data_IF_517760821911
#
_entry.id   IF_517760821911
#
_cell.length_a   1.000
_cell.length_b   1.000
_cell.length_c   1.000
_cell.angle_alpha   90.00
_cell.angle_beta   90.00
_cell.angle_gamma   90.00
#
_symmetry.space_group_name_H-M   'P 1'
#
loop_
_entity.id
_entity.type
_entity.pdbx_description
1 polymer ?
#
# COMPACT_ATOMS: atom_id res chain seq x y z
N UNK A 1 18.93 10.13 -7.25
CA UNK A 1 19.13 8.99 -7.81
C UNK A 1 20.31 7.74 -7.94
N UNK A 2 21.00 8.42 -8.29
CA UNK A 2 22.52 7.39 -7.53
C UNK A 2 22.69 6.70 -6.22
N UNK A 3 22.05 7.46 -5.28
CA UNK A 3 22.63 7.17 -4.01
C UNK A 3 21.59 6.14 -3.79
N UNK A 4 20.18 5.81 -4.33
CA UNK A 4 19.42 4.79 -4.29
C UNK A 4 19.42 3.56 -4.83
N UNK A 5 20.13 3.75 -5.87
CA UNK A 5 21.21 2.75 -7.28
C UNK A 5 22.21 2.01 -6.54
N UNK A 6 23.16 2.81 -5.99
CA UNK A 6 24.39 2.38 -5.07
C UNK A 6 23.59 1.85 -3.72
N UNK A 7 22.47 1.96 -3.19
CA UNK A 7 22.09 1.29 -2.11
C UNK A 7 21.32 0.03 -2.37
N UNK A 8 20.46 -0.08 -3.33
CA UNK A 8 20.20 -1.03 -3.82
C UNK A 8 20.97 -2.06 -4.63
N UNK A 9 22.53 -2.02 -4.99
CA UNK A 9 22.96 -2.61 -5.97
C UNK A 9 23.84 -3.17 -4.75
N UNK A 10 24.25 -2.63 -3.36
CA UNK A 10 24.52 -3.30 -2.17
C UNK A 10 24.25 -3.94 -1.82
N UNK A 11 23.04 -4.05 -1.07
CA UNK A 11 22.14 -4.89 -0.64
C UNK A 11 21.62 -6.09 -0.91
N UNK A 12 21.73 -5.75 -2.20
CA UNK A 12 20.94 -6.98 -3.41
C UNK A 12 22.08 -7.05 -4.31
N UNK A 13 23.02 -7.99 -4.34
CA UNK A 13 24.30 -8.06 -5.30
C UNK A 13 23.57 -8.56 -6.46
N UNK A 14 22.51 -9.21 -6.75
CA UNK A 14 21.93 -9.68 -7.81
C UNK A 14 20.96 -8.82 -8.89
N UNK A 15 20.80 -7.73 -7.86
CA UNK A 15 20.18 -6.44 -8.24
C UNK A 15 21.07 -5.89 -9.56
N UNK A 16 20.25 -5.67 -10.49
CA UNK A 16 20.36 -4.72 -11.64
C UNK A 16 19.37 -3.72 -11.82
N UNK A 17 20.39 -2.43 -11.94
CA UNK A 17 19.21 -0.80 -11.53
C UNK A 17 19.50 -0.24 -13.27
N UNK A 18 18.27 -0.84 -14.03
CA UNK A 18 18.98 0.44 -15.66
C UNK A 18 17.63 1.45 -15.51
N UNK A 19 17.99 2.54 -15.60
CA UNK A 19 17.40 3.43 -15.94
C UNK A 19 16.94 3.10 -17.74
N UNK A 20 15.46 3.34 -17.69
CA UNK A 20 14.55 3.31 -18.23
C UNK A 20 13.50 3.99 -19.10
N UNK A 21 13.00 4.18 -19.82
CA UNK A 21 12.08 5.40 -20.12
C UNK A 21 10.48 5.17 -19.66
N UNK A 22 9.98 5.74 -19.33
CA UNK A 22 8.47 5.60 -18.44
C UNK A 22 7.46 4.99 -19.21
N UNK A 23 7.54 3.48 -19.00
CA UNK A 23 6.59 2.29 -20.03
C UNK A 23 5.22 2.96 -19.28
N UNK A 24 5.04 3.51 -18.18
CA UNK A 24 3.58 3.60 -18.16
C UNK A 24 3.23 5.09 -19.16
N UNK A 25 3.79 5.75 -19.84
CA UNK A 25 3.51 7.40 -20.49
C UNK A 25 3.15 6.74 -21.81
N UNK A 26 3.53 5.76 -22.02
CA UNK A 26 3.18 5.58 -23.48
C UNK A 26 2.85 3.96 -24.14
N UNK A 27 1.59 3.79 -23.25
CA UNK A 27 1.10 2.70 -23.15
C UNK A 27 -0.36 2.19 -22.45
N UNK A 28 -0.62 3.26 -21.51
CA UNK A 28 -1.95 3.19 -20.54
C UNK A 28 -2.91 4.19 -21.21
N UNK A 29 -3.27 3.91 -22.67
CA UNK A 29 -4.41 4.69 -23.19
C UNK A 29 -5.51 3.48 -23.24
N UNK A 30 -5.75 2.38 -22.12
CA UNK A 30 -6.90 2.05 -22.02
C UNK A 30 -8.36 2.41 -21.91
N UNK A 31 -9.10 2.75 -22.55
CA UNK A 31 -10.37 3.24 -22.31
C UNK A 31 -11.06 2.90 -20.83
N UNK A 32 -10.62 1.42 -20.74
CA UNK A 32 -10.97 0.97 -19.74
C UNK A 32 -10.27 0.65 -18.70
N UNK A 33 -9.71 1.48 -17.74
CA UNK A 33 -9.17 1.23 -16.73
C UNK A 33 -9.55 1.72 -15.19
N UNK A 34 -9.11 0.85 -14.49
CA UNK A 34 -9.94 1.49 -13.17
C UNK A 34 -8.01 1.10 -12.41
N UNK A 35 -8.27 2.21 -11.20
CA UNK A 35 -7.73 2.50 -10.35
C UNK A 35 -8.06 2.66 -8.73
N UNK A 36 -7.60 1.16 -8.14
CA UNK A 36 -8.09 0.76 -6.34
C UNK A 36 -7.31 1.73 -5.02
N UNK A 37 -7.70 2.45 -4.61
CA UNK A 37 -6.62 3.10 -4.06
C UNK A 37 -6.75 2.30 -2.07
N UNK A 38 -5.78 1.77 -1.81
CA UNK A 38 -6.04 0.72 -0.41
C UNK A 38 -5.67 1.62 1.10
N UNK A 39 -6.51 1.52 1.93
CA UNK A 39 -6.32 2.25 3.75
C UNK A 39 -6.83 1.28 4.48
N UNK A 40 -5.92 2.03 5.63
CA UNK A 40 -6.74 1.28 6.90
C UNK A 40 -8.20 1.10 7.09
N UNK A 41 -7.97 -0.27 7.79
CA UNK A 41 -9.78 -0.36 8.13
C UNK A 41 -10.05 0.41 9.59
N UNK A 42 -9.09 0.46 10.00
CA UNK A 42 -9.10 0.83 12.08
C UNK A 42 -8.34 1.87 11.63
N UNK A 43 -8.48 2.53 12.66
CA UNK A 43 -7.02 3.49 13.48
C UNK A 43 -5.90 3.56 13.07
N UNK A 44 -5.34 4.46 12.89
CA UNK A 44 -3.60 4.42 12.05
C UNK A 44 -2.78 4.08 12.57
N UNK A 45 -2.79 4.17 14.19
CA UNK A 45 -1.65 3.76 15.43
C UNK A 45 -1.73 2.31 15.30
N UNK A 46 -2.68 1.11 14.85
CA UNK A 46 -3.26 -0.48 15.36
C UNK A 46 -2.43 -0.84 13.86
N UNK A 47 -1.29 -1.61 14.35
CA UNK A 47 -0.61 -2.34 13.40
C UNK A 47 -0.93 -3.39 12.24
N UNK A 48 -0.70 -3.65 11.16
CA UNK A 48 -1.49 -4.68 10.02
C UNK A 48 -0.21 -5.71 10.27
N UNK A 49 -0.70 -6.90 9.93
CA UNK A 49 0.19 -8.29 9.68
C UNK A 49 1.74 -7.56 9.44
N UNK A 50 2.63 -7.93 9.34
CA UNK A 50 4.28 -7.72 9.31
C UNK A 50 4.55 -8.70 7.81
N UNK A 51 5.68 -8.80 7.43
CA UNK A 51 5.81 -9.92 6.36
C UNK A 51 6.85 -10.76 7.63
N UNK A 52 7.15 -10.49 8.13
CA UNK A 52 8.05 -11.43 9.04
C UNK A 52 6.79 -12.62 9.89
N UNK A 53 6.05 -12.43 9.76
CA UNK A 53 4.65 -13.03 10.23
C UNK A 53 4.10 -13.97 9.27
N UNK A 54 4.50 -14.27 8.40
CA UNK A 54 4.18 -14.99 7.27
C UNK A 54 5.31 -15.80 7.16
N UNK A 55 3.82 -17.30 6.61
CA UNK A 55 5.03 -18.68 7.00
C UNK A 55 5.21 -19.27 5.49
N UNK A 56 4.31 -18.51 4.95
CA UNK A 56 4.32 -18.64 2.93
C UNK A 56 4.98 -17.23 2.45
N UNK A 57 5.79 -16.81 1.51
CA UNK A 57 5.64 -15.68 0.90
C UNK A 57 4.79 -14.85 0.38
N UNK A 58 3.87 -13.98 0.76
CA UNK A 58 3.16 -13.37 0.27
C UNK A 58 3.34 -12.95 -1.25
N UNK A 59 4.17 -12.64 -1.94
CA UNK A 59 4.72 -12.48 -2.98
C UNK A 59 4.25 -12.94 -3.88
N UNK A 60 4.15 -14.13 -3.73
CA UNK A 60 3.37 -15.34 -4.55
C UNK A 60 2.03 -15.13 -5.22
N UNK A 61 1.13 -14.52 -3.99
CA UNK A 61 -0.35 -14.10 -4.57
C UNK A 61 0.06 -12.71 -5.75
N UNK A 62 1.02 -11.63 -5.16
CA UNK A 62 1.02 -10.60 -6.07
C UNK A 62 1.56 -11.01 -7.41
N UNK A 63 2.67 -11.84 -7.28
CA UNK A 63 2.87 -12.55 -8.94
C UNK A 63 1.64 -13.15 -9.65
N UNK A 64 1.15 -14.18 -8.96
CA UNK A 64 0.23 -14.76 -9.47
C UNK A 64 -1.04 -13.74 -9.86
N UNK A 65 -0.89 -12.61 -9.26
CA UNK A 65 -2.01 -11.88 -9.44
C UNK A 65 -1.70 -11.15 -10.65
N UNK A 66 -0.34 -10.75 -10.60
CA UNK A 66 0.24 -9.97 -12.11
C UNK A 66 0.20 -11.34 -13.18
N UNK A 67 0.54 -11.85 -13.27
CA UNK A 67 0.60 -12.71 -14.23
C UNK A 67 -1.07 -12.95 -15.03
N UNK A 68 -2.10 -12.69 -14.51
CA UNK A 68 -3.44 -12.82 -14.79
C UNK A 68 -3.22 -11.83 -15.94
N UNK A 69 -2.97 -10.55 -16.29
CA UNK A 69 -2.96 -10.22 -17.68
C UNK A 69 -2.36 -10.76 -18.83
N UNK A 70 -3.33 -10.24 -20.04
CA UNK A 70 -3.25 -11.29 -21.56
C UNK A 70 -2.20 -9.80 -21.81
N UNK A 71 -2.16 -10.49 -23.19
CA UNK A 71 -1.38 -9.19 -24.55
C UNK A 71 -2.72 -8.27 -24.61
N UNK A 72 -2.72 -7.06 -24.52
CA UNK A 72 -3.28 -5.95 -24.71
C UNK A 72 -4.28 -5.06 -22.99
N UNK A 73 -3.43 -6.31 -22.05
CA UNK A 73 -4.02 -5.72 -20.81
C UNK A 73 -2.95 -5.07 -19.58
N UNK A 74 -3.29 -4.88 -18.72
CA UNK A 74 -1.57 -4.34 -18.25
C UNK A 74 -2.42 -4.26 -16.17
N UNK A 75 -1.82 -4.48 -15.33
CA UNK A 75 -1.71 -4.14 -14.17
C UNK A 75 -0.73 -3.76 -13.20
N UNK A 76 -0.95 -2.94 -12.45
CA UNK A 76 0.18 -2.60 -11.73
C UNK A 76 -0.31 -2.59 -10.39
N UNK A 77 0.85 -2.88 -9.30
CA UNK A 77 0.66 -2.80 -8.01
C UNK A 77 1.93 -1.40 -7.58
N UNK A 78 0.99 -0.30 -7.14
CA UNK A 78 1.93 1.26 -6.73
C UNK A 78 2.20 1.31 -5.98
N UNK A 79 3.20 1.61 -4.52
CA UNK A 79 3.77 1.84 -3.44
C UNK A 79 4.56 3.10 -3.67
N UNK A 80 3.70 4.27 -2.89
CA UNK A 80 4.26 5.21 -2.97
C UNK A 80 4.71 5.71 -1.10
N UNK A 81 5.54 6.07 -0.60
CA UNK A 81 5.76 6.19 0.05
C UNK A 81 6.97 7.57 1.04
N UNK A 82 6.84 8.42 1.95
CA UNK A 82 7.16 9.14 1.97
C UNK A 82 7.53 9.22 3.82
N UNK A 83 8.62 9.59 4.06
CA UNK A 83 9.23 10.51 5.31
C UNK A 83 7.71 11.39 6.22
N UNK A 84 7.26 10.45 7.27
CA UNK A 84 6.04 11.12 8.16
C UNK A 84 6.98 12.25 8.62
N UNK A 85 6.63 13.33 8.09
CA UNK A 85 7.05 15.07 8.26
C UNK A 85 7.16 15.00 10.15
N UNK A 86 6.19 14.86 10.69
CA UNK A 86 5.80 15.07 12.27
C UNK A 86 6.23 13.21 12.90
N UNK A 87 6.45 13.55 14.18
CA UNK A 87 6.69 12.69 14.93
C UNK A 87 5.71 11.85 15.85
N UNK A 88 5.06 10.86 14.57
CA UNK A 88 4.07 10.41 14.53
C UNK A 88 3.58 9.08 15.95
N UNK A 89 4.98 8.91 16.10
CA UNK A 89 5.26 7.65 17.32
C UNK A 89 4.98 8.51 18.79
N UNK A 90 5.46 9.64 18.79
CA UNK A 90 5.31 10.96 19.85
C UNK A 90 3.78 10.98 20.19
N UNK A 91 3.45 11.62 19.18
CA UNK A 91 1.71 12.12 19.11
C UNK A 91 0.84 10.80 19.00
N UNK A 92 1.07 9.54 18.79
CA UNK A 92 0.57 8.27 19.33
C UNK A 92 0.94 8.07 20.68
N UNK A 93 1.89 7.98 21.15
CA UNK A 93 2.21 8.01 22.82
C UNK A 93 1.10 8.78 23.31
N UNK A 94 1.19 10.31 23.16
CA UNK A 94 0.30 11.06 23.72
C UNK A 94 -1.02 11.13 23.68
N UNK A 95 -1.67 10.59 22.59
CA UNK A 95 -2.91 10.54 22.29
C UNK A 95 -3.66 9.06 22.77
N UNK A 96 -2.57 8.61 23.28
CA UNK A 96 -3.45 6.99 23.92
C UNK A 96 -3.21 6.85 25.31
N UNK A 97 -2.84 7.56 26.12
CA UNK A 97 -2.24 8.18 27.52
C UNK A 97 -2.70 9.77 28.17
N UNK A 98 -4.00 9.10 29.11
CA UNK A 98 -4.35 10.81 29.52
C UNK A 98 -3.22 11.50 30.43
N UNK A 99 -3.09 12.42 30.94
CA UNK A 99 -2.07 13.56 31.56
C UNK A 99 -1.80 12.88 32.67
N UNK A 100 -2.99 12.21 33.52
CA UNK A 100 -2.38 11.50 34.67
C UNK A 100 -1.63 10.23 34.18
N UNK A 101 -1.50 9.46 33.35
CA UNK A 101 -0.63 8.29 32.73
C UNK A 101 -1.57 7.03 32.38
N UNK A 102 -3.00 7.31 32.80
CA UNK A 102 -3.80 6.43 32.45
C UNK A 102 -4.43 6.28 30.60
N UNK A 103 -4.61 4.62 30.61
CA UNK A 103 -5.08 4.10 29.23
C UNK A 103 -5.99 5.07 29.03
N UNK A 104 -6.01 6.13 27.72
CA UNK A 104 -7.18 6.85 27.35
C UNK A 104 -8.55 6.05 26.76
N UNK A 105 -8.28 5.13 26.24
CA UNK A 105 -9.06 4.38 25.67
C UNK A 105 -9.41 2.55 26.77
N UNK A 106 -10.11 2.76 28.27
CA UNK A 106 -10.41 2.32 28.76
C UNK A 106 -10.91 1.07 28.64
N UNK A 107 -11.74 1.35 28.00
CA UNK A 107 -12.79 -0.29 27.00
C UNK A 107 -11.87 -1.27 26.17
N UNK A 108 -10.78 -0.30 25.80
CA UNK A 108 -9.87 -0.96 24.61
C UNK A 108 -8.36 -1.26 25.11
N UNK A 109 -8.00 -1.91 26.54
CA UNK A 109 -6.36 -1.80 27.04
C UNK A 109 -5.36 -2.34 26.12
N UNK A 110 -6.14 -3.19 24.77
CA UNK A 110 -4.81 -3.23 23.92
C UNK A 110 -4.52 -2.86 23.04
N UNK A 111 -4.75 -1.53 23.10
CA UNK A 111 -4.77 -0.83 21.89
C UNK A 111 -2.88 0.06 22.26
N UNK A 112 -2.85 0.15 23.59
CA UNK A 112 -1.67 0.84 24.11
C UNK A 112 -0.31 -0.49 23.79
N UNK A 113 -0.53 -1.41 23.66
CA UNK A 113 0.23 -2.25 23.42
C UNK A 113 1.27 -2.12 21.93
N UNK A 114 -0.38 -2.36 21.43
CA UNK A 114 -0.45 -2.41 19.81
C UNK A 114 0.29 -1.21 19.29
N UNK A 115 0.14 -0.31 19.78
CA UNK A 115 0.44 1.34 18.88
C UNK A 115 1.85 1.24 19.71
N UNK A 116 2.33 1.18 21.02
CA UNK A 116 3.63 0.48 21.32
C UNK A 116 4.65 -0.16 20.17
N UNK A 117 4.11 -1.40 19.74
CA UNK A 117 4.70 -2.16 19.06
C UNK A 117 4.36 -1.90 17.18
N UNK A 118 3.66 -1.05 16.68
CA UNK A 118 3.73 -0.45 15.48
C UNK A 118 4.52 0.95 15.54
N UNK A 119 5.13 1.39 16.73
CA UNK A 119 6.13 2.72 16.86
C UNK A 119 7.62 2.46 17.04
N UNK A 120 7.59 1.37 17.14
CA UNK A 120 9.14 0.81 17.71
C UNK A 120 10.06 0.98 16.28
N UNK A 121 9.57 1.40 15.24
CA UNK A 121 10.00 0.87 13.75
C UNK A 121 9.79 2.58 13.32
N UNK A 122 10.78 2.94 12.37
CA UNK A 122 10.44 4.09 11.50
C UNK A 122 9.09 3.74 10.74
N UNK A 123 8.12 4.94 11.31
CA UNK A 123 6.96 5.43 10.42
C UNK A 123 7.39 6.14 8.68
N UNK A 124 6.47 5.56 7.54
CA UNK A 124 6.39 6.40 6.44
C UNK A 124 4.51 6.76 6.30
N UNK A 125 4.09 7.57 5.72
CA UNK A 125 2.77 8.24 4.82
C UNK A 125 3.36 6.89 3.71
N UNK A 126 2.01 6.34 3.57
CA UNK A 126 2.27 5.30 2.79
C UNK A 126 0.89 5.16 1.45
N UNK A 127 0.90 5.40 0.31
CA UNK A 127 -0.01 5.16 -0.81
C UNK A 127 0.05 3.95 -1.32
N UNK A 128 -1.32 2.75 -0.87
CA UNK A 128 -1.09 2.10 -2.01
C UNK A 128 -2.09 2.12 -3.16
N UNK A 129 -2.03 1.57 -4.33
CA UNK A 129 -2.63 1.10 -5.14
C UNK A 129 -2.64 0.12 -6.16
N UNK A 130 -3.79 -0.69 -6.61
CA UNK A 130 -3.80 -1.04 -7.46
C UNK A 130 -3.97 -0.42 -9.03
N UNK A 131 -3.75 -0.06 -9.96
CA UNK A 131 -4.56 0.08 -11.34
C UNK A 131 -4.40 -1.15 -12.63
N UNK A 132 -4.97 -0.99 -12.86
CA UNK A 132 -5.20 -2.10 -14.21
C UNK A 132 -6.25 -1.54 -15.47
N UNK A 133 -5.90 -2.46 -16.07
CA UNK A 133 -7.15 -1.94 -17.96
C UNK A 133 -7.29 -3.41 -18.26
N UNK A 134 -8.37 -3.46 -18.97
CA UNK A 134 -8.76 -4.42 -20.10
C UNK A 134 -9.49 -4.39 -21.08
N UNK A 135 -9.97 -5.08 -21.97
CA UNK A 135 -11.25 -4.92 -23.01
C UNK A 135 -12.31 -4.35 -22.35
N UNK A 136 -12.97 -4.60 -21.11
CA UNK A 136 -13.87 -3.67 -20.60
C UNK A 136 -13.70 -3.43 -18.60
N UNK A 137 -14.33 -2.45 -18.65
CA UNK A 137 -14.41 -2.03 -17.07
C UNK A 137 -14.66 -3.96 -15.80
N UNK A 138 -15.13 -4.18 -16.45
CA UNK A 138 -15.42 -5.51 -15.44
C UNK A 138 -14.19 -6.55 -15.50
N UNK A 139 -13.33 -6.15 -16.46
CA UNK A 139 -12.12 -6.98 -16.56
C UNK A 139 -10.83 -6.94 -16.33
N UNK A 140 -11.20 -5.36 -15.99
CA UNK A 140 -9.94 -4.22 -15.56
C UNK A 140 -10.27 -4.36 -14.05
N UNK A 141 -11.71 -4.34 -13.13
CA UNK A 141 -11.85 -4.93 -11.65
C UNK A 141 -11.07 -6.01 -11.89
N UNK A 142 -11.36 -7.02 -12.37
CA UNK A 142 -11.04 -8.59 -12.27
C UNK A 142 -9.17 -8.60 -11.84
N UNK A 143 -8.75 -8.00 -12.72
CA UNK A 143 -7.52 -7.66 -12.66
C UNK A 143 -7.55 -7.20 -11.40
N UNK A 144 -7.72 -5.98 -11.01
CA UNK A 144 -7.65 -5.53 -10.05
C UNK A 144 -7.25 -6.09 -8.66
N UNK A 145 -8.78 -6.38 -8.46
CA UNK A 145 -8.82 -8.19 -7.47
C UNK A 145 -7.99 -8.87 -7.15
N UNK A 146 -7.41 -9.26 -8.10
CA UNK A 146 -6.62 -10.87 -8.19
C UNK A 146 -5.10 -10.25 -7.51
N UNK A 147 -4.62 -8.86 -7.78
CA UNK A 147 -3.34 -8.05 -7.24
C UNK A 147 -3.95 -7.49 -5.64
N UNK A 148 -5.15 -7.07 -5.55
CA UNK A 148 -5.56 -6.93 -4.48
C UNK A 148 -5.98 -8.05 -3.10
N UNK A 149 -5.49 -9.18 -3.83
CA UNK A 149 -5.54 -10.09 -3.08
C UNK A 149 -4.52 -10.66 -2.11
N UNK A 150 -3.20 -9.59 -2.66
CA UNK A 150 -2.10 -9.81 -2.09
C UNK A 150 -2.43 -8.64 -1.14
N UNK A 151 -2.40 -7.53 -1.05
CA UNK A 151 -2.97 -6.43 -0.10
C UNK A 151 -3.59 -6.92 0.88
N UNK A 152 -4.98 -7.59 0.67
CA UNK A 152 -5.49 -7.98 2.01
C UNK A 152 -5.16 -9.10 3.21
N UNK A 153 -3.77 -9.86 2.49
CA UNK A 153 -3.17 -11.16 3.40
C UNK A 153 -2.62 -10.26 4.63
N UNK A 154 -2.25 -8.87 5.04
CA UNK A 154 -1.87 -7.91 5.55
C UNK A 154 -2.79 -7.93 6.75
N UNK A 155 -4.02 -8.12 6.62
CA UNK A 155 -4.58 -8.17 7.74
C UNK A 155 -4.24 -8.92 9.29
N UNK A 156 -4.44 -8.02 9.97
CA UNK A 156 -4.42 -8.99 11.79
C UNK A 156 -5.35 -8.41 12.57
N UNK A 157 -6.08 -10.00 12.46
CA UNK A 157 -7.40 -9.98 13.47
C UNK A 157 -7.55 -9.28 14.85
N UNK A 158 -8.12 -8.15 15.18
CA UNK A 158 -8.51 -7.91 16.52
C UNK A 158 -7.51 -6.46 16.19
N UNK A 159 -6.78 -5.99 15.38
CA UNK A 159 -5.91 -4.87 14.89
C UNK A 159 -6.25 -4.23 13.85
N UNK A 160 -5.74 -4.63 12.29
CA UNK A 160 -6.23 -3.74 11.33
C UNK A 160 -5.76 -4.24 10.10
N UNK A 161 -6.62 -4.11 9.34
CA UNK A 161 -6.35 -4.32 7.89
C UNK A 161 -6.51 -3.29 6.34
N UNK A 162 -5.72 -3.91 5.25
CA UNK A 162 -5.82 -3.22 4.52
C UNK A 162 -7.15 -3.12 3.44
N UNK A 163 -8.04 -2.28 3.02
CA UNK A 163 -9.02 -2.56 2.92
C UNK A 163 -9.28 -1.79 1.17
N UNK A 164 -9.91 -1.62 0.39
CA UNK A 164 -10.40 -0.88 -0.63
C UNK A 164 -11.00 0.31 -0.19
N UNK A 165 -10.37 1.58 -0.98
CA UNK A 165 -11.60 3.01 -0.29
C UNK A 165 -12.56 2.83 -1.51
N UNK A 166 -13.56 3.21 -1.19
CA UNK A 166 -14.92 3.76 -2.11
C UNK A 166 -14.44 5.28 -2.51
N UNK A 167 -14.66 5.13 -3.71
CA UNK A 167 -14.15 6.84 -4.64
C UNK A 167 -15.32 6.99 -5.25
N UNK A 168 -16.74 6.84 -4.86
CA UNK A 168 -17.56 7.01 -5.31
C UNK A 168 -17.72 8.54 -6.44
N UNK A 169 -17.20 9.58 -5.10
CA UNK A 169 -17.09 10.88 -5.28
C UNK A 169 -15.90 11.29 -6.18
N UNK A 170 -14.92 10.12 -6.90
CA UNK A 170 -14.07 10.77 -7.24
C UNK A 170 -13.82 10.58 -8.86
N UNK A 171 -13.76 11.25 -9.64
CA UNK A 171 -13.44 11.09 -11.03
C UNK A 171 -12.66 10.14 -11.67
N UNK A 172 -12.55 9.03 -12.34
CA UNK A 172 -11.72 7.91 -12.79
C UNK A 172 -10.24 8.43 -13.49
N UNK A 173 -10.70 9.68 -14.10
CA UNK A 173 -9.72 10.63 -15.26
C UNK A 173 -8.56 10.88 -13.93
N UNK A 174 -9.08 11.68 -13.20
CA UNK A 174 -8.14 12.36 -11.98
C UNK A 174 -7.67 11.18 -11.21
N UNK A 175 -8.18 10.11 -10.93
CA UNK A 175 -7.49 8.97 -10.51
C UNK A 175 -6.31 8.41 -11.13
N UNK A 176 -6.96 8.18 -12.32
CA UNK A 176 -5.96 7.61 -13.05
C UNK A 176 -4.50 8.72 -13.09
N UNK A 177 -4.62 9.92 -13.58
CA UNK A 177 -3.55 11.08 -13.83
C UNK A 177 -2.68 10.85 -12.04
N UNK A 178 -3.38 10.77 -10.90
CA UNK A 178 -2.86 10.84 -9.94
C UNK A 178 -2.00 9.14 -10.04
N UNK A 179 -2.57 8.60 -10.18
CA UNK A 179 -1.68 7.25 -10.17
C UNK A 179 -0.26 7.44 -11.89
N UNK A 180 -0.35 8.26 -12.36
CA UNK A 180 0.52 8.43 -13.78
C UNK A 180 1.52 9.20 -13.15
N UNK A 181 0.90 10.43 -13.03
CA UNK A 181 1.75 11.65 -11.43
C UNK A 181 2.43 10.87 -10.78
N UNK A 182 2.34 9.12 -10.20
CA UNK A 182 2.58 9.16 -8.91
C UNK A 182 3.12 10.16 -7.82
N UNK A 183 1.43 11.55 -7.31
CA UNK A 183 1.35 11.84 -6.62
C UNK A 183 -0.11 10.91 -5.94
N UNK A 184 -0.03 11.53 -4.33
CA UNK A 184 -0.74 11.27 -3.44
C UNK A 184 -2.33 12.38 -3.94
#
# INVERSE_FOLDING_TARGET
REHVQSSIEGFIPEASVIEDEDLFLEGTDASESVVVDFGLSEEFFLPIRTFSSFRIDPYITLVAGLSRAKEGEWVCFQILFERARNPWDKAIGHALVAGDGTPMFADAPEFLPLAKEKTKTTLFATVLRVAAAGETEARAFDLARGVGAFVMQFERPGSNALVPLENDDYPATLHLDAFRARSS
#
